data_IF_869335608712
#
_entry.id   IF_869335608712
#
_cell.length_a   1.000
_cell.length_b   1.000
_cell.length_c   1.000
_cell.angle_alpha   90.00
_cell.angle_beta   90.00
_cell.angle_gamma   90.00
#
_symmetry.space_group_name_H-M   'P 1'
#
loop_
_entity.id
_entity.type
_entity.pdbx_description
1 polymer ?
#
# COMPACT_ATOMS: atom_id res chain seq x y z
N UNK A 1 -16.83 1.04 -1.05
CA UNK A 1 -15.65 1.24 -0.84
C UNK A 1 -15.07 0.46 0.44
N UNK A 2 -15.84 0.22 1.38
CA UNK A 2 -15.06 0.12 3.18
C UNK A 2 -15.08 -1.43 3.10
N UNK A 3 -15.98 -2.42 2.58
CA UNK A 3 -16.24 -3.55 2.63
C UNK A 3 -15.27 -4.47 2.67
N UNK A 4 -14.41 -3.83 1.22
CA UNK A 4 -13.40 -4.67 0.82
C UNK A 4 -12.22 -4.11 1.64
N UNK A 5 -11.95 -2.82 2.15
CA UNK A 5 -10.89 -2.36 2.78
C UNK A 5 -10.88 -3.45 4.28
N UNK A 6 -11.98 -3.35 4.75
CA UNK A 6 -11.92 -4.19 6.09
C UNK A 6 -11.50 -5.55 6.20
N UNK A 7 -11.32 -6.23 5.04
CA UNK A 7 -10.84 -7.62 4.77
C UNK A 7 -9.47 -7.92 5.07
N UNK A 8 -8.30 -6.82 4.70
CA UNK A 8 -6.98 -6.77 5.11
C UNK A 8 -6.88 -7.23 6.44
N UNK A 9 -7.64 -6.81 7.28
CA UNK A 9 -6.79 -7.09 8.87
C UNK A 9 -8.24 -7.36 9.58
N UNK A 10 -8.09 -8.67 10.22
CA UNK A 10 -9.03 -9.35 10.66
C UNK A 10 -9.94 -8.67 12.10
N UNK A 11 -9.09 -7.08 12.75
CA UNK A 11 -9.36 -6.75 13.98
C UNK A 11 -9.14 -5.48 13.63
N UNK A 12 -10.57 -4.36 13.67
CA UNK A 12 -10.72 -3.09 13.79
C UNK A 12 -9.87 -1.86 13.68
N UNK A 13 -8.94 -2.18 12.47
CA UNK A 13 -7.95 -1.22 12.57
C UNK A 13 -8.19 -0.44 11.37
N UNK A 14 -9.17 -1.20 10.15
CA UNK A 14 -9.54 -0.28 9.48
C UNK A 14 -10.52 0.45 9.35
N UNK A 15 -10.82 1.08 9.43
CA UNK A 15 -12.27 2.20 9.32
C UNK A 15 -12.88 2.14 8.44
N UNK A 16 -12.76 3.50 7.24
CA UNK A 16 -12.57 4.13 6.41
C UNK A 16 -11.48 3.76 4.99
N UNK A 17 -11.73 3.76 3.79
CA UNK A 17 -11.07 4.16 2.86
C UNK A 17 -12.08 4.55 1.74
N UNK A 18 -10.99 5.94 1.17
CA UNK A 18 -11.76 6.06 -0.19
C UNK A 18 -10.59 7.15 -1.13
N UNK A 19 -10.87 6.99 -2.48
CA UNK A 19 -9.92 7.48 -3.07
C UNK A 19 -10.41 9.10 -4.25
N UNK A 20 -9.47 9.38 -4.75
CA UNK A 20 -9.29 10.04 -5.94
C UNK A 20 -8.43 9.95 -6.92
N UNK A 21 -8.40 10.20 -8.32
CA UNK A 21 -10.19 10.62 -8.57
C UNK A 21 -10.55 9.02 -8.17
N UNK A 22 -12.01 9.21 -8.32
CA UNK A 22 -12.77 7.78 -8.16
C UNK A 22 -13.17 7.97 -9.68
N UNK A 23 -12.95 6.34 -10.12
CA UNK A 23 -13.35 5.90 -11.74
C UNK A 23 -13.87 4.04 -11.50
N UNK A 24 -14.29 3.62 -12.02
CA UNK A 24 -14.74 2.67 -12.17
C UNK A 24 -14.50 1.69 -13.44
N UNK A 25 -14.24 2.93 -14.63
CA UNK A 25 -13.80 2.15 -15.85
C UNK A 25 -12.44 1.57 -15.63
N UNK A 26 -12.35 -0.28 -15.91
CA UNK A 26 -11.31 -0.25 -15.80
C UNK A 26 -10.77 -0.85 -16.96
N UNK A 27 -12.33 -1.27 -17.80
CA UNK A 27 -12.29 -2.47 -18.83
C UNK A 27 -10.86 -2.22 -19.60
N UNK A 28 -10.09 -1.75 -19.38
CA UNK A 28 -9.06 -1.43 -20.73
C UNK A 28 -7.35 -0.81 -20.11
N UNK A 29 -7.53 -1.25 -19.07
CA UNK A 29 -6.28 -0.92 -18.11
C UNK A 29 -5.76 -2.09 -17.14
N UNK A 30 -4.03 -2.30 -17.62
CA UNK A 30 -3.62 -2.74 -16.29
C UNK A 30 -3.38 -2.73 -14.86
N UNK A 31 -3.52 -3.71 -14.36
CA UNK A 31 -4.07 -3.28 -12.78
C UNK A 31 -2.45 -2.26 -12.23
N UNK A 32 -1.53 -1.64 -12.52
CA UNK A 32 -1.08 -0.41 -12.45
C UNK A 32 -1.60 0.65 -12.80
N UNK A 33 -2.02 0.96 -13.46
CA UNK A 33 -2.85 1.81 -13.82
C UNK A 33 -4.18 1.91 -13.56
N UNK A 34 -4.73 1.10 -12.75
CA UNK A 34 -5.59 1.00 -11.86
C UNK A 34 -5.33 2.07 -10.43
N UNK A 35 -4.45 1.99 -10.07
CA UNK A 35 -3.74 2.67 -8.65
C UNK A 35 -2.81 3.73 -9.11
N UNK A 36 -2.11 3.54 -9.97
CA UNK A 36 -1.55 4.45 -10.18
C UNK A 36 -1.43 6.04 -10.48
N UNK A 37 -1.11 7.16 -9.53
CA UNK A 37 -1.64 8.80 -9.05
C UNK A 37 -2.80 8.75 -8.89
N UNK A 38 -3.65 7.67 -8.35
CA UNK A 38 -4.67 7.92 -7.28
C UNK A 38 -4.03 8.04 -5.96
N UNK A 39 -4.34 8.73 -4.98
CA UNK A 39 -4.79 9.22 -3.64
C UNK A 39 -5.72 8.65 -2.92
N UNK A 40 -5.44 7.59 -2.01
CA UNK A 40 -6.30 6.96 -1.39
C UNK A 40 -6.03 7.54 -0.12
N UNK A 41 -7.06 7.75 1.23
CA UNK A 41 -7.47 8.91 2.37
C UNK A 41 -8.06 7.50 3.03
N UNK A 42 -7.06 7.20 4.33
CA UNK A 42 -7.73 6.07 4.66
C UNK A 42 -7.84 6.47 6.40
N UNK A 43 -8.81 6.40 7.54
CA UNK A 43 -8.90 6.11 8.37
C UNK A 43 -8.52 4.72 9.00
N UNK A 44 -7.62 4.83 10.08
CA UNK A 44 -7.09 3.31 10.74
C UNK A 44 -6.84 3.58 11.91
N UNK A 45 -6.19 2.08 12.92
CA UNK A 45 -5.31 2.59 14.12
C UNK A 45 -4.25 1.53 13.44
N UNK A 46 -2.97 2.63 13.53
CA UNK A 46 -1.98 2.10 13.85
C UNK A 46 -1.19 1.93 14.94
N UNK A 47 -0.67 1.09 15.50
CA UNK A 47 -0.89 0.61 16.92
C UNK A 47 -2.13 0.81 18.00
N UNK A 48 -1.94 2.16 18.79
CA UNK A 48 -3.03 2.01 19.71
C UNK A 48 -3.77 3.50 19.16
N UNK A 49 -2.80 3.98 17.84
CA UNK A 49 -3.55 5.52 17.34
C UNK A 49 -4.46 5.38 16.26
N UNK A 50 -5.51 6.07 16.23
CA UNK A 50 -6.33 6.71 14.86
C UNK A 50 -5.31 7.51 14.05
N UNK A 51 -4.94 6.91 13.30
CA UNK A 51 -4.71 7.82 12.27
C UNK A 51 -5.38 8.08 10.99
N UNK A 52 -5.30 9.49 10.83
CA UNK A 52 -5.49 9.47 9.10
C UNK A 52 -4.33 9.31 8.03
N UNK A 53 -4.07 8.55 7.18
CA UNK A 53 -3.11 8.00 6.32
C UNK A 53 -3.45 8.87 4.97
N UNK A 54 -3.16 9.79 4.04
CA UNK A 54 -3.58 9.63 2.81
C UNK A 54 -1.94 9.03 2.12
N UNK A 55 -2.52 8.65 1.13
CA UNK A 55 -1.35 7.82 0.23
C UNK A 55 -1.31 7.73 -1.28
N UNK A 56 -0.10 8.67 -1.51
CA UNK A 56 -0.47 8.92 -3.44
C UNK A 56 0.51 7.59 -3.87
N UNK A 57 0.02 6.61 -4.72
CA UNK A 57 0.38 6.00 -5.42
C UNK A 57 1.55 6.73 -6.67
N UNK A 58 2.71 6.20 -6.47
CA UNK A 58 3.18 6.69 -7.94
C UNK A 58 3.88 5.51 -8.74
N UNK A 59 4.44 5.64 -9.91
CA UNK A 59 5.83 5.01 -10.50
C UNK A 59 6.69 4.60 -9.45
N UNK A 60 7.03 3.23 -10.32
CA UNK A 60 8.99 3.09 -9.78
C UNK A 60 9.91 3.58 -9.98
N UNK A 61 9.70 4.18 -10.82
CA UNK A 61 10.49 4.65 -12.11
C UNK A 61 10.73 5.99 -11.87
N UNK A 62 9.77 6.80 -11.06
CA UNK A 62 9.68 8.11 -10.20
C UNK A 62 10.24 8.54 -9.25
N UNK A 63 11.18 7.22 -8.73
CA UNK A 63 12.01 7.12 -7.33
C UNK A 63 13.67 6.63 -8.13
N UNK A 64 13.24 6.67 -9.25
CA UNK A 64 14.85 5.76 -9.61
C UNK A 64 14.91 4.15 -9.71
N UNK A 65 13.79 3.60 -9.65
CA UNK A 65 14.07 1.88 -9.87
C UNK A 65 14.26 1.44 -11.37
N UNK A 66 15.28 0.91 -11.79
CA UNK A 66 15.02 0.34 -12.42
C UNK A 66 14.50 -0.69 -13.01
N UNK A 67 13.39 -0.61 -13.50
CA UNK A 67 12.33 -1.67 -13.58
C UNK A 67 12.68 -2.95 -14.69
N UNK A 68 13.25 -2.63 -15.45
CA UNK A 68 14.06 -3.35 -16.42
C UNK A 68 14.93 -4.62 -16.21
N UNK A 69 15.44 -4.28 -15.03
CA UNK A 69 16.08 -5.00 -14.01
C UNK A 69 15.22 -5.89 -13.44
N UNK A 70 14.01 -6.20 -13.30
CA UNK A 70 13.47 -6.70 -12.10
C UNK A 70 13.00 -8.28 -12.45
N UNK A 71 12.63 -8.79 -13.69
CA UNK A 71 13.09 -9.87 -14.38
C UNK A 71 13.99 -11.03 -13.68
N UNK A 72 15.09 -10.82 -13.64
CA UNK A 72 16.53 -11.04 -13.34
C UNK A 72 16.39 -11.36 -12.29
N UNK A 73 16.23 -9.89 -11.36
CA UNK A 73 15.85 -10.29 -9.66
C UNK A 73 14.87 -10.67 -9.06
N UNK A 74 13.80 -11.70 -9.69
CA UNK A 74 12.76 -12.06 -9.30
C UNK A 74 11.40 -10.97 -8.80
N UNK A 75 11.89 -9.76 -9.04
CA UNK A 75 10.82 -9.07 -8.33
C UNK A 75 9.82 -8.97 -9.61
N UNK A 76 8.33 -9.40 -9.39
CA UNK A 76 7.59 -9.27 -9.95
C UNK A 76 6.42 -7.75 -9.85
N UNK A 77 6.73 -6.82 -8.72
CA UNK A 77 5.73 -5.66 -8.61
C UNK A 77 6.86 -5.16 -7.35
N UNK A 78 6.59 -3.88 -7.16
CA UNK A 78 6.36 -2.60 -6.48
C UNK A 78 5.37 -1.42 -5.85
N UNK A 79 4.70 -1.68 -4.98
CA UNK A 79 3.51 -0.41 -4.71
C UNK A 79 4.45 0.57 -3.64
N UNK A 80 4.13 1.61 -4.41
CA UNK A 80 4.91 2.78 -3.60
C UNK A 80 4.01 3.57 -3.38
N UNK A 81 3.91 3.81 -2.63
CA UNK A 81 2.73 5.35 -1.70
C UNK A 81 3.92 6.56 -1.23
N UNK A 82 3.63 7.51 -1.90
CA UNK A 82 3.87 9.08 -0.88
C UNK A 82 2.92 8.84 0.36
N UNK A 83 3.43 8.85 1.61
CA UNK A 83 2.84 9.05 3.02
C UNK A 83 2.30 9.86 3.67
N UNK A 84 1.01 10.66 4.15
CA UNK A 84 1.21 11.74 4.64
C UNK A 84 0.02 11.64 5.94
N UNK A 85 0.83 11.63 7.56
CA UNK A 85 0.10 11.20 8.54
C UNK A 85 -0.72 12.05 9.34
N UNK A 86 -1.54 12.02 9.81
CA UNK A 86 -2.62 12.38 10.75
C UNK A 86 -3.20 13.96 10.30
N UNK A 87 -3.66 14.15 9.00
CA UNK A 87 -4.57 15.03 8.27
C UNK A 87 -4.64 14.21 6.72
N UNK A 88 -5.88 14.70 6.26
CA UNK A 88 -5.93 14.95 4.86
C UNK A 88 -5.32 16.04 4.31
N UNK A 89 -4.20 15.84 3.28
CA UNK A 89 -3.47 17.08 3.22
C UNK A 89 -4.15 17.54 2.30
N UNK A 90 -4.40 19.17 2.08
CA UNK A 90 -5.01 20.29 0.93
C UNK A 90 -3.67 20.36 0.29
N UNK A 91 -2.54 20.21 0.77
CA UNK A 91 -1.43 20.59 0.56
C UNK A 91 -0.59 19.37 -0.47
N UNK A 92 0.21 19.50 -1.19
CA UNK A 92 1.16 18.82 -1.69
C UNK A 92 1.96 17.62 -0.39
N UNK A 93 2.43 16.80 -0.85
CA UNK A 93 2.77 15.81 -0.25
C UNK A 93 4.67 16.14 0.12
N UNK A 94 5.19 15.58 0.73
CA UNK A 94 6.56 16.30 1.50
C UNK A 94 7.97 15.38 0.84
N UNK A 95 7.28 14.71 -0.71
CA UNK A 95 8.28 14.27 -1.18
C UNK A 95 9.59 13.79 -0.62
N UNK A 96 9.50 12.99 0.77
CA UNK A 96 10.37 12.31 1.83
C UNK A 96 10.40 11.40 2.55
N UNK A 97 8.69 11.23 2.66
CA UNK A 97 7.93 10.33 3.29
C UNK A 97 6.99 9.12 2.22
N UNK A 98 7.40 8.17 2.63
CA UNK A 98 7.44 6.78 1.49
C UNK A 98 7.12 5.49 2.27
N UNK A 99 5.86 4.77 1.69
CA UNK A 99 6.17 2.99 2.00
C UNK A 99 6.22 2.61 0.87
N UNK A 100 6.90 1.10 0.77
CA UNK A 100 6.53 0.83 -0.32
C UNK A 100 6.80 -0.79 0.40
N UNK A 101 5.72 -1.95 -0.93
CA UNK A 101 5.39 -3.14 -0.72
C UNK A 101 6.04 -3.77 -1.96
N UNK A 102 7.05 -4.04 -1.83
CA UNK A 102 8.35 -5.33 -2.98
C UNK A 102 7.61 -6.57 -2.95
N UNK A 103 7.27 -7.32 -4.29
CA UNK A 103 6.51 -8.83 -3.98
C UNK A 103 7.92 -9.31 -4.91
N UNK A 104 8.61 -10.09 -4.25
CA UNK A 104 9.74 -10.78 -5.19
C UNK A 104 9.51 -11.97 -5.22
N UNK A 105 9.65 -12.90 -6.61
CA UNK A 105 9.49 -14.54 -6.81
C UNK A 105 11.12 -15.14 -6.13
N UNK A 106 10.98 -15.90 -5.03
CA UNK A 106 12.35 -16.67 -4.99
C UNK A 106 12.65 -17.34 -5.61
N UNK A 107 13.67 -18.58 -6.23
CA UNK A 107 13.53 -19.96 -7.13
C UNK A 107 12.54 -20.70 -6.72
N UNK A 108 12.39 -20.71 -5.36
CA UNK A 108 11.47 -21.88 -4.64
C UNK A 108 10.34 -22.00 -5.47
N UNK A 109 10.10 -20.77 -5.92
CA UNK A 109 8.71 -20.35 -6.60
C UNK A 109 7.84 -19.66 -5.55
N UNK A 110 8.04 -19.70 -4.18
CA UNK A 110 7.42 -18.93 -3.25
C UNK A 110 7.86 -17.72 -3.35
N UNK A 111 6.99 -16.22 -2.73
CA UNK A 111 6.78 -15.02 -3.01
C UNK A 111 7.19 -14.70 -1.39
N UNK A 112 8.01 -13.32 -1.61
CA UNK A 112 8.38 -12.96 -0.60
C UNK A 112 7.83 -11.75 -0.92
N UNK A 113 7.53 -10.59 0.27
CA UNK A 113 6.83 -9.12 0.40
C UNK A 113 7.48 -8.50 1.07
N UNK A 114 8.09 -7.97 0.80
CA UNK A 114 9.07 -7.07 1.58
C UNK A 114 8.85 -5.42 1.67
N UNK A 115 8.52 -5.10 2.82
CA UNK A 115 8.03 -3.65 3.08
C UNK A 115 8.86 -2.75 3.47
N UNK A 116 9.17 -1.77 3.11
CA UNK A 116 10.12 -0.52 3.98
C UNK A 116 8.85 1.00 4.41
N UNK A 117 9.24 1.71 4.67
CA UNK A 117 8.48 2.79 5.55
C UNK A 117 9.65 3.66 5.77
N UNK A 118 9.66 4.89 4.78
CA UNK A 118 10.69 6.02 5.06
C UNK A 118 9.70 6.90 5.70
N UNK A 119 10.13 8.20 7.02
CA UNK A 119 8.96 8.49 7.64
C UNK A 119 9.44 10.12 7.77
N UNK A 120 9.13 11.29 7.15
CA UNK A 120 10.20 12.29 7.70
C UNK A 120 9.99 12.68 9.28
N UNK A 121 10.95 13.40 9.79
CA UNK A 121 10.45 14.15 10.84
C UNK A 121 9.17 14.92 11.49
N UNK A 122 9.05 15.65 10.36
CA UNK A 122 8.16 16.43 10.08
C UNK A 122 6.88 15.85 9.82
N UNK A 123 6.59 14.57 9.27
CA UNK A 123 5.02 13.87 9.12
C UNK A 123 5.21 12.68 10.38
N UNK A 124 5.53 13.56 11.87
CA UNK A 124 5.48 12.53 12.86
C UNK A 124 6.21 11.45 13.12
N UNK A 125 7.35 11.07 12.63
CA UNK A 125 8.47 10.23 12.66
C UNK A 125 8.87 10.10 14.01
N UNK A 126 8.09 9.03 14.37
CA UNK A 126 9.35 8.47 15.79
C UNK A 126 9.36 7.24 16.11
N UNK A 127 10.18 6.82 16.95
CA UNK A 127 10.83 5.48 17.06
C UNK A 127 9.72 4.37 17.45
N UNK A 128 8.91 5.03 18.28
CA UNK A 128 7.24 4.33 18.34
C UNK A 128 6.35 4.28 16.76
N UNK A 129 5.97 5.19 16.22
CA UNK A 129 5.31 4.81 15.29
C UNK A 129 5.83 3.99 14.10
N UNK A 130 7.26 4.21 14.05
CA UNK A 130 8.68 2.98 13.39
C UNK A 130 7.94 1.53 13.72
N UNK A 131 7.76 1.24 14.95
CA UNK A 131 7.73 -0.51 15.72
C UNK A 131 6.02 0.02 15.16
N UNK A 132 5.14 0.57 15.36
CA UNK A 132 3.98 0.27 15.01
C UNK A 132 3.61 0.27 13.50
N UNK A 133 4.08 0.58 12.74
CA UNK A 133 3.72 0.36 11.14
C UNK A 133 4.54 -0.63 11.15
N UNK A 134 5.73 -1.20 11.40
CA UNK A 134 6.29 -2.89 11.46
C UNK A 134 5.41 -4.00 11.56
N UNK A 135 4.81 -3.49 13.05
CA UNK A 135 3.84 -5.05 13.53
C UNK A 135 2.72 -4.73 13.22
N UNK A 136 1.82 -3.71 12.31
CA UNK A 136 0.58 -3.12 11.88
C UNK A 136 1.15 -3.76 10.04
N UNK A 137 2.05 -3.85 9.90
CA UNK A 137 2.54 -4.43 8.03
C UNK A 137 2.99 -5.65 8.69
N UNK A 138 3.28 -6.61 8.88
CA UNK A 138 3.31 -7.76 9.80
C UNK A 138 1.95 -8.50 9.97
N UNK A 139 1.26 -8.08 10.52
CA UNK A 139 0.01 -8.53 10.71
C UNK A 139 -0.69 -8.36 9.66
N UNK A 140 -1.24 -7.26 8.89
CA UNK A 140 -1.67 -7.28 7.30
C UNK A 140 -1.36 -7.68 6.95
N UNK A 141 0.20 -7.86 6.25
CA UNK A 141 0.53 -8.53 5.13
C UNK A 141 0.36 -9.76 5.37
N UNK A 142 0.10 -11.09 6.41
CA UNK A 142 0.42 -11.82 6.48
C UNK A 142 -0.89 -12.48 6.65
N UNK A 143 -1.86 -11.85 6.93
CA UNK A 143 -3.25 -11.86 6.89
C UNK A 143 -3.90 -12.18 5.73
N UNK A 144 -3.84 -11.19 4.63
CA UNK A 144 -3.28 -10.84 3.37
C UNK A 144 -3.35 -11.85 2.58
N UNK A 145 -2.14 -12.63 2.68
CA UNK A 145 -1.61 -13.64 2.03
C UNK A 145 -2.26 -14.80 2.15
N UNK A 146 -2.49 -15.09 3.36
CA UNK A 146 -3.55 -16.53 3.92
C UNK A 146 -4.65 -16.67 2.48
N UNK A 147 -5.03 -15.32 2.09
CA UNK A 147 -6.56 -15.42 1.46
C UNK A 147 -6.63 -14.99 0.07
N UNK A 148 -4.94 -13.88 -0.32
CA UNK A 148 -5.47 -13.29 -1.42
C UNK A 148 -5.20 -14.38 -2.56
N UNK A 149 -4.66 -15.26 -2.65
CA UNK A 149 -4.98 -16.58 -4.17
C UNK A 149 -6.18 -16.57 -4.79
N UNK A 150 -7.35 -16.49 -3.36
CA UNK A 150 -8.64 -17.46 -3.12
C UNK A 150 -9.40 -16.20 -4.02
N UNK A 151 -9.55 -14.95 -2.72
CA UNK A 151 -10.32 -14.18 -3.41
C UNK A 151 -10.06 -12.91 -4.94
N UNK A 152 -8.32 -13.21 -5.56
CA UNK A 152 -7.74 -12.33 -6.33
C UNK A 152 -9.02 -13.57 -7.32
N UNK A 153 -9.06 -15.12 -7.03
CA UNK A 153 -9.41 -15.67 -8.36
C UNK A 153 -11.16 -15.71 -8.49
N UNK A 154 -11.45 -15.63 -7.38
CA UNK A 154 -13.05 -14.61 -7.46
C UNK A 154 -13.60 -13.68 -8.10
N UNK A 155 -12.99 -12.74 -7.93
CA UNK A 155 -12.83 -11.50 -7.99
C UNK A 155 -12.26 -10.84 -9.48
N UNK A 156 -11.04 -11.78 -9.70
CA UNK A 156 -10.67 -10.75 -10.50
C UNK A 156 -11.09 -10.60 -11.60
N UNK A 157 -12.70 -10.47 -12.57
CA UNK A 157 -13.31 -10.44 -13.17
C UNK A 157 -14.53 -9.89 -13.32
N UNK A 158 -14.75 -9.45 -11.80
CA UNK A 158 -16.45 -9.24 -11.23
C UNK A 158 -16.09 -7.39 -11.36
N UNK A 159 -15.46 -6.90 -12.02
CA UNK A 159 -15.24 -5.10 -12.53
C UNK A 159 -15.04 -5.56 -14.11
#
# INVERSE_FOLDING_TARGET
>A
MDYHFNIYFKVFAHQYSYRIPYTEDWGNQSYAERYIGTTSYIDEYVGNDAAKLSIQFVHPESLGFNTTAWPELGIETIVIGKVMIGNYPTTEFDDTSYLMHQVRRMPSGYRELRSRFFIAASNHSTAQLGHDLAVHCNIEMTHLGAFLPAIFREFKNTL
#
